data_IF_259723421240
#
_entry.id   IF_259723421240
#
_cell.length_a   1.000
_cell.length_b   1.000
_cell.length_c   1.000
_cell.angle_alpha   90.00
_cell.angle_beta   90.00
_cell.angle_gamma   90.00
#
_symmetry.space_group_name_H-M   'P 1'
#
loop_
_entity.id
_entity.type
_entity.pdbx_description
1 polymer ?
#
# COMPACT_ATOMS: atom_id res chain seq x y z
N UNK A 1 10.79 -1.26 9.66
CA UNK A 1 11.99 -2.30 9.41
C UNK A 1 12.98 -1.36 8.17
N UNK A 2 14.24 -1.98 7.88
CA UNK A 2 14.86 -1.20 6.94
C UNK A 2 14.59 -1.97 5.83
N UNK A 3 15.08 -0.81 4.83
CA UNK A 3 15.47 -1.55 3.26
C UNK A 3 16.88 -1.58 2.96
N UNK A 4 16.82 -2.16 1.82
CA UNK A 4 18.16 -1.93 1.08
C UNK A 4 17.90 -0.23 0.29
N UNK A 5 19.34 0.36 0.46
CA UNK A 5 19.13 1.72 -0.39
C UNK A 5 18.41 1.43 -1.72
N UNK A 6 18.87 0.62 -2.50
CA UNK A 6 18.21 0.05 -3.93
C UNK A 6 17.27 -0.65 -4.13
N UNK A 7 16.02 -0.42 -3.00
CA UNK A 7 14.97 -1.24 -2.97
C UNK A 7 15.11 -3.20 -3.00
N UNK A 8 16.27 -3.46 -3.01
CA UNK A 8 16.56 -4.73 -3.49
C UNK A 8 15.91 -5.74 -2.71
N UNK A 9 16.07 -5.79 -1.37
CA UNK A 9 15.26 -6.62 -0.28
C UNK A 9 15.27 -5.34 1.36
N UNK A 10 14.35 -6.47 1.54
CA UNK A 10 13.90 -5.94 3.31
C UNK A 10 14.85 -6.53 4.26
N UNK A 11 15.28 -5.88 5.51
CA UNK A 11 16.03 -6.51 6.33
C UNK A 11 15.09 -6.85 7.54
N UNK A 12 14.40 -7.20 7.25
CA UNK A 12 13.59 -7.93 8.05
C UNK A 12 12.69 -9.65 7.60
N UNK A 13 12.02 -10.09 8.55
CA UNK A 13 11.83 -11.54 8.96
C UNK A 13 13.07 -12.39 9.15
N UNK A 14 12.85 -13.74 9.41
CA UNK A 14 13.97 -14.18 9.86
C UNK A 14 15.42 -14.40 9.32
N UNK A 15 15.29 -14.33 7.76
CA UNK A 15 16.10 -14.66 7.38
C UNK A 15 17.39 -13.79 6.80
N UNK A 16 16.66 -12.30 7.08
CA UNK A 16 17.18 -11.04 6.78
C UNK A 16 17.59 -10.30 7.58
N UNK A 17 16.40 -10.13 8.95
CA UNK A 17 16.63 -9.46 10.10
C UNK A 17 18.29 -9.12 10.61
N UNK A 18 19.06 -10.17 10.60
CA UNK A 18 20.57 -9.89 11.56
C UNK A 18 21.62 -9.44 9.92
N UNK A 19 21.18 -9.11 8.87
CA UNK A 19 22.01 -8.85 7.69
C UNK A 19 22.11 -7.81 7.72
N UNK A 20 23.82 -7.47 7.73
CA UNK A 20 24.48 -6.23 7.58
C UNK A 20 24.87 -5.40 6.40
N UNK A 21 24.77 -6.32 5.02
CA UNK A 21 24.55 -6.06 3.75
C UNK A 21 23.85 -6.66 2.92
N UNK A 22 23.31 -6.25 1.81
CA UNK A 22 22.44 -6.57 0.94
C UNK A 22 22.91 -8.04 0.06
N UNK A 23 22.06 -9.19 0.24
CA UNK A 23 22.17 -10.13 -0.56
C UNK A 23 22.41 -9.98 -2.29
N UNK A 24 21.57 -8.93 -2.44
CA UNK A 24 21.89 -8.80 -3.87
C UNK A 24 22.79 -7.66 -4.35
N UNK A 25 23.34 -6.15 -4.03
CA UNK A 25 23.97 -5.28 -4.73
C UNK A 25 24.85 -4.80 -3.51
N UNK A 26 25.10 -6.31 -2.59
CA UNK A 26 26.63 -5.72 -1.38
C UNK A 26 26.33 -4.84 -0.76
N UNK A 27 25.57 -3.46 -0.94
CA UNK A 27 25.06 -2.49 0.07
C UNK A 27 24.98 -2.82 1.37
N UNK A 28 25.66 -1.91 2.57
CA UNK A 28 25.87 -1.44 3.78
C UNK A 28 24.55 -1.29 3.52
N UNK A 29 23.41 -2.00 5.28
CA UNK A 29 22.56 -1.52 5.85
C UNK A 29 22.41 0.03 6.03
N UNK A 30 23.49 0.16 6.66
CA UNK A 30 23.75 1.45 7.87
C UNK A 30 24.76 2.66 6.98
N UNK A 31 24.48 3.93 7.41
CA UNK A 31 25.32 4.93 6.81
C UNK A 31 26.45 4.97 7.60
N UNK A 32 27.40 5.08 6.93
CA UNK A 32 28.64 5.54 7.06
C UNK A 32 28.90 6.75 8.20
N UNK A 33 29.03 6.67 9.41
CA UNK A 33 28.94 8.12 10.38
C UNK A 33 30.33 7.75 11.28
N UNK A 34 30.97 8.95 11.21
CA UNK A 34 32.44 9.36 11.95
C UNK A 34 32.13 9.07 13.49
N UNK A 35 30.57 8.78 13.98
CA UNK A 35 30.16 8.81 15.14
C UNK A 35 30.15 7.73 15.60
N UNK A 36 31.19 7.18 16.81
CA UNK A 36 31.26 5.96 17.00
C UNK A 36 30.04 5.39 18.20
N UNK A 37 29.71 4.60 17.20
CA UNK A 37 28.47 3.61 18.62
C UNK A 37 27.03 3.90 18.02
N UNK A 38 26.71 4.81 17.05
CA UNK A 38 24.71 4.77 16.39
C UNK A 38 24.95 4.35 14.87
N UNK A 39 24.55 2.96 15.03
CA UNK A 39 24.15 2.43 13.75
C UNK A 39 23.06 2.73 13.22
N UNK A 40 22.80 3.92 11.97
CA UNK A 40 21.74 4.39 11.67
C UNK A 40 21.62 3.66 10.14
N UNK A 41 20.62 2.89 10.24
CA UNK A 41 19.96 2.83 8.73
C UNK A 41 20.06 3.49 7.80
N UNK A 42 19.77 2.83 6.31
CA UNK A 42 20.15 4.02 5.20
C UNK A 42 19.21 4.46 4.87
N UNK A 43 18.07 3.35 4.71
CA UNK A 43 16.59 3.16 4.22
C UNK A 43 15.63 2.84 5.67
N UNK A 44 14.79 3.48 5.91
CA UNK A 44 13.66 3.06 6.66
C UNK A 44 12.61 2.75 6.48
N UNK A 45 11.64 1.73 5.39
CA UNK A 45 10.21 1.16 5.35
C UNK A 45 9.40 1.26 6.57
N UNK A 46 8.53 2.27 6.70
CA UNK A 46 7.03 2.00 7.62
C UNK A 46 6.47 1.22 7.04
N UNK A 47 5.88 -0.07 7.68
CA UNK A 47 4.99 -0.05 7.40
C UNK A 47 3.71 -0.28 8.36
N UNK A 48 2.61 0.21 8.20
CA UNK A 48 1.04 0.69 8.75
C UNK A 48 0.14 -0.50 8.37
N UNK A 49 -0.11 -1.02 9.69
CA UNK A 49 -1.11 -2.20 10.01
C UNK A 49 -2.37 -1.88 8.94
N UNK A 50 -2.46 -2.10 8.12
CA UNK A 50 -3.48 -2.02 7.26
C UNK A 50 -5.13 -2.04 7.38
N UNK A 51 -5.15 -3.16 8.19
CA UNK A 51 -6.71 -3.96 9.03
C UNK A 51 -6.49 -2.67 10.32
N UNK A 52 -5.89 -1.72 11.15
CA UNK A 52 -6.35 -1.94 11.90
C UNK A 52 -6.80 0.13 11.62
N UNK A 53 -5.91 0.35 10.52
CA UNK A 53 -6.95 1.81 9.31
C UNK A 53 -7.65 1.51 9.00
N UNK A 54 -8.68 0.07 8.73
CA UNK A 54 -9.68 -0.25 7.83
C UNK A 54 -10.81 0.14 8.79
N UNK A 55 -10.44 -1.23 10.10
CA UNK A 55 -11.61 -0.68 11.16
C UNK A 55 -11.46 0.83 11.56
N UNK A 56 -11.23 1.25 11.95
CA UNK A 56 -11.08 3.02 11.98
C UNK A 56 -12.27 3.89 11.32
N UNK A 57 -11.95 3.62 10.09
CA UNK A 57 -12.77 4.23 8.79
C UNK A 57 -14.50 3.56 9.39
N UNK A 58 -14.46 2.68 9.53
CA UNK A 58 -15.86 1.95 10.04
C UNK A 58 -16.60 2.60 11.40
N UNK A 59 -15.36 3.14 12.44
CA UNK A 59 -15.78 3.52 13.11
C UNK A 59 -16.56 5.05 13.45
N UNK A 60 -16.64 5.91 12.21
CA UNK A 60 -17.56 7.14 12.02
C UNK A 60 -18.55 6.82 10.91
N UNK A 61 -19.44 7.36 11.54
CA UNK A 61 -20.92 6.86 11.11
C UNK A 61 -20.84 7.44 9.74
N UNK A 62 -20.40 8.69 9.67
CA UNK A 62 -20.31 9.27 7.90
C UNK A 62 -19.41 8.62 7.29
N UNK A 63 -17.93 8.09 7.75
CA UNK A 63 -17.26 7.59 6.91
C UNK A 63 -17.10 6.50 6.35
N UNK A 64 -18.62 5.26 7.48
CA UNK A 64 -18.70 4.11 7.12
C UNK A 64 -19.60 3.64 5.91
N UNK A 65 -21.09 5.27 5.92
CA UNK A 65 -21.57 5.33 4.62
C UNK A 65 -21.26 5.47 3.60
N UNK A 66 -19.95 5.81 3.28
CA UNK A 66 -18.90 6.11 2.50
C UNK A 66 -18.52 5.09 1.98
N UNK A 67 -18.13 4.38 2.83
CA UNK A 67 -17.25 2.63 2.42
C UNK A 67 -18.02 1.74 2.01
N UNK A 68 -19.18 1.82 1.93
CA UNK A 68 -20.01 0.67 2.09
C UNK A 68 -21.13 1.59 0.46
N UNK A 69 -20.78 2.62 0.15
CA UNK A 69 -21.66 3.72 -1.16
C UNK A 69 -21.51 2.44 -2.40
N UNK A 70 -20.32 1.41 -2.44
CA UNK A 70 -20.22 1.31 -3.67
C UNK A 70 -21.17 0.17 -4.24
N UNK A 71 -21.51 -0.19 -2.39
CA UNK A 71 -23.24 -1.16 -2.76
C UNK A 71 -24.66 -0.49 -2.74
N UNK A 72 -24.77 0.53 -2.05
CA UNK A 72 -26.26 1.21 -1.82
C UNK A 72 -26.08 2.06 -3.04
N UNK A 73 -25.70 1.99 -4.02
CA UNK A 73 -25.16 2.97 -5.22
C UNK A 73 -27.02 3.29 -5.88
N UNK A 74 -27.03 4.37 -6.33
CA UNK A 74 -28.13 4.59 -7.11
C UNK A 74 -27.02 5.04 -8.61
N UNK A 75 -27.41 4.37 -10.12
CA UNK A 75 -26.24 4.48 -10.59
C UNK A 75 -27.24 5.79 -11.73
N UNK A 76 -26.20 7.22 -11.30
CA UNK A 76 -27.04 8.47 -11.88
C UNK A 76 -27.41 8.77 -13.34
N UNK A 77 -26.40 8.12 -13.79
CA UNK A 77 -26.47 8.23 -15.63
C UNK A 77 -25.79 7.16 -16.11
N UNK A 78 -26.94 6.47 -16.69
CA UNK A 78 -26.21 5.29 -17.20
C UNK A 78 -25.06 5.31 -18.43
N UNK A 79 -24.28 4.29 -18.95
CA UNK A 79 -23.37 4.18 -20.02
C UNK A 79 -22.09 5.63 -20.09
N UNK A 80 -21.93 6.18 -18.61
CA UNK A 80 -20.72 6.82 -17.73
C UNK A 80 -20.06 6.15 -16.83
N UNK A 81 -18.72 6.10 -16.91
CA UNK A 81 -18.00 5.80 -15.62
C UNK A 81 -17.88 6.62 -14.59
N UNK A 82 -18.54 6.63 -13.46
CA UNK A 82 -18.35 7.40 -12.56
C UNK A 82 -17.71 7.05 -11.43
N UNK A 83 -17.43 6.01 -11.01
CA UNK A 83 -17.03 5.56 -10.05
C UNK A 83 -16.12 4.19 -10.28
N UNK A 84 -14.78 3.35 -9.74
CA UNK A 84 -14.51 2.68 -10.28
C UNK A 84 -15.28 1.58 -10.01
N UNK A 85 -16.00 1.31 -9.32
CA UNK A 85 -17.31 0.13 -9.05
C UNK A 85 -17.70 -0.06 -10.18
N UNK A 86 -18.29 1.00 -11.13
CA UNK A 86 -19.06 0.77 -13.13
C UNK A 86 -17.35 0.00 -13.65
N UNK A 87 -15.92 -0.27 -13.76
CA UNK A 87 -15.30 -0.81 -14.00
C UNK A 87 -15.50 -2.92 -14.08
N UNK A 88 -14.71 -3.03 -15.40
CA UNK A 88 -15.44 -3.94 -15.89
C UNK A 88 -14.25 -5.10 -14.56
N UNK A 89 -13.06 -4.71 -14.32
CA UNK A 89 -12.48 -5.24 -13.05
C UNK A 89 -12.87 -5.57 -11.77
N UNK A 90 -13.72 -4.41 -11.44
CA UNK A 90 -14.90 -4.71 -10.46
C UNK A 90 -15.89 -5.44 -10.30
N UNK A 91 -16.50 -5.72 -11.46
CA UNK A 91 -17.80 -6.54 -11.89
C UNK A 91 -17.27 -7.95 -11.96
N UNK A 92 -16.27 -8.25 -12.77
CA UNK A 92 -15.61 -9.82 -12.58
C UNK A 92 -15.19 -10.01 -11.33
N UNK A 93 -14.76 -9.18 -10.58
CA UNK A 93 -14.84 -9.79 -9.14
C UNK A 93 -15.56 -9.84 -8.57
N UNK A 94 -16.89 -9.31 -8.42
CA UNK A 94 -17.94 -9.77 -7.80
C UNK A 94 -18.48 -11.22 -8.08
N UNK A 95 -18.52 -11.31 -9.67
CA UNK A 95 -19.04 -12.43 -10.25
C UNK A 95 -18.46 -13.83 -9.76
N UNK A 96 -16.91 -13.58 -9.73
CA UNK A 96 -15.87 -14.78 -9.21
C UNK A 96 -16.55 -14.90 -7.84
N UNK A 97 -16.17 -13.75 -6.78
CA UNK A 97 -16.34 -14.30 -5.44
C UNK A 97 -17.52 -13.76 -5.07
N UNK A 98 -18.40 -14.58 -5.51
CA UNK A 98 -19.78 -13.97 -4.90
C UNK A 98 -20.36 -13.65 -3.29
N UNK A 99 -19.68 -14.38 -2.20
CA UNK A 99 -19.64 -14.63 -0.95
C UNK A 99 -18.75 -13.09 -0.08
N UNK A 100 -17.56 -12.67 -1.06
CA UNK A 100 -17.14 -11.67 -0.84
C UNK A 100 -18.07 -10.08 -1.12
N UNK A 101 -18.51 -10.28 -2.35
CA UNK A 101 -19.68 -9.56 -2.93
C UNK A 101 -20.67 -9.26 -2.20
N UNK A 102 -21.93 -10.46 -1.08
CA UNK A 102 -22.50 -10.19 -0.30
C UNK A 102 -22.71 -9.54 1.06
N UNK A 103 -21.24 -8.58 1.24
CA UNK A 103 -20.88 -8.68 2.52
C UNK A 103 -20.29 -7.09 2.10
N UNK A 104 -21.13 -5.88 2.01
CA UNK A 104 -21.05 -4.30 1.51
C UNK A 104 -19.95 -3.88 2.58
N UNK A 105 -19.46 -4.23 3.69
CA UNK A 105 -18.35 -4.05 4.47
C UNK A 105 -17.03 -4.27 4.36
N UNK A 106 -16.72 -4.90 3.07
CA UNK A 106 -15.88 -5.79 2.32
C UNK A 106 -15.04 -4.71 1.97
N UNK A 107 -13.59 -4.39 1.88
CA UNK A 107 -13.01 -3.52 1.43
C UNK A 107 -12.35 -4.16 -0.09
N UNK A 108 -11.83 -3.45 -1.17
CA UNK A 108 -11.64 -3.86 -2.23
C UNK A 108 -10.81 -2.56 -2.18
N UNK A 109 -8.82 -2.85 -2.47
CA UNK A 109 -8.08 -2.47 -2.30
C UNK A 109 -7.69 -2.16 -3.73
N UNK A 110 -7.59 -1.02 -4.90
CA UNK A 110 -6.95 -1.17 -6.12
C UNK A 110 -5.58 -0.66 -5.43
N UNK A 111 -4.53 -1.48 -6.38
CA UNK A 111 -3.27 -1.11 -6.70
C UNK A 111 -2.78 -0.37 -7.61
N UNK A 112 -2.42 1.27 -7.99
CA UNK A 112 -2.48 2.05 -9.66
C UNK A 112 -0.60 2.05 -9.06
N UNK A 113 0.04 1.84 -10.30
CA UNK A 113 1.49 1.91 -10.57
C UNK A 113 0.91 3.33 -11.69
N UNK A 114 0.44 3.88 -11.98
CA UNK A 114 -0.01 5.12 -12.94
C UNK A 114 0.60 6.41 -12.34
N UNK A 115 0.67 6.49 -11.16
CA UNK A 115 1.43 7.64 -10.09
C UNK A 115 2.24 7.33 -8.78
N UNK A 116 2.36 6.37 -8.44
CA UNK A 116 3.88 5.93 -8.10
C UNK A 116 5.34 6.69 -8.99
N UNK A 117 5.43 7.97 -8.81
CA UNK A 117 6.92 8.63 -9.51
C UNK A 117 7.22 9.13 -8.14
N UNK A 118 8.35 7.63 -7.91
CA UNK A 118 9.32 7.45 -6.76
C UNK A 118 10.11 8.59 -6.92
N UNK A 119 10.50 9.33 -7.60
CA UNK A 119 11.48 10.37 -8.36
C UNK A 119 10.83 11.05 -8.81
N UNK A 120 9.97 11.66 -8.23
CA UNK A 120 9.67 13.35 -8.58
C UNK A 120 10.43 14.17 -9.23
N UNK A 121 10.68 14.53 -10.55
CA UNK A 121 11.44 14.70 -11.64
C UNK A 121 12.69 15.26 -10.64
N UNK A 122 14.30 14.66 -10.88
CA UNK A 122 15.41 15.63 -10.97
C UNK A 122 15.07 16.85 -12.04
N UNK A 123 15.30 18.08 -11.08
CA UNK A 123 15.96 19.45 -11.76
C UNK A 123 16.55 19.97 -11.00
N UNK A 124 17.83 19.29 -10.62
CA UNK A 124 18.76 20.26 -10.15
C UNK A 124 18.72 21.38 -10.74
N UNK A 125 18.76 22.36 -10.66
CA UNK A 125 19.65 23.67 -11.18
C UNK A 125 20.61 24.24 -10.32
#
# INVERSE_FOLDING_TARGET
>A
MHACEHDCCLFWGDDNKDLDFCQVCNTSRWKDNNTSGKKVPKKVLRYFLIISRLQHLYKSSHIAKEMIWHATRKCMKPGKMQHPVNGRAWKNFETKYLDFAKEPRNVRLGLAADGFNPFGNLSHA
#
